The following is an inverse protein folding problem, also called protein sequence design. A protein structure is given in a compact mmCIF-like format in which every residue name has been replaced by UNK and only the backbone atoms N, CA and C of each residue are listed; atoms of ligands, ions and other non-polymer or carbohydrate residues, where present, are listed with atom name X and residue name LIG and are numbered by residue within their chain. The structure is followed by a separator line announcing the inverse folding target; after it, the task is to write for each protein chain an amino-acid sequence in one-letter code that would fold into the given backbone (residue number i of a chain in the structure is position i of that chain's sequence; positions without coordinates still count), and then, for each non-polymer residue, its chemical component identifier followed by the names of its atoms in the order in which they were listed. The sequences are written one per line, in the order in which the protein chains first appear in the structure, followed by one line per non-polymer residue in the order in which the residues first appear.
data_IF_945762090914
#
_entry.id   IF_945762090914
#
_cell.length_a   1.000
_cell.length_b   1.000
_cell.length_c   1.000
_cell.angle_alpha   90.00
_cell.angle_beta   90.00
_cell.angle_gamma   90.00
#
_symmetry.space_group_name_H-M   'P 1'
#
loop_
_entity.id
_entity.type
_entity.pdbx_description
1 polymer ?
#
# COMPACT_ATOMS: atom_id res chain seq x y z
N UNK A 1 -25.47 -9.86 -1.77
CA UNK A 1 -23.94 -9.29 -2.41
C UNK A 1 -23.52 -9.06 -1.22
N UNK A 2 -22.15 -10.15 -0.73
CA UNK A 2 -21.42 -9.59 0.32
C UNK A 2 -20.60 -8.28 -0.35
N UNK A 3 -20.46 -7.34 0.44
CA UNK A 3 -20.18 -6.47 -0.06
C UNK A 3 -18.59 -6.43 -0.02
N UNK A 4 -17.74 -6.05 -1.34
CA UNK A 4 -16.53 -6.20 -1.59
C UNK A 4 -15.46 -5.98 -0.25
N UNK A 5 -15.72 -5.03 0.83
CA UNK A 5 -15.08 -4.98 1.65
C UNK A 5 -15.36 -6.44 3.05
N UNK A 6 -16.70 -7.13 2.98
CA UNK A 6 -16.83 -8.28 3.96
C UNK A 6 -15.93 -9.86 3.42
N UNK A 7 -15.48 -9.62 2.12
CA UNK A 7 -14.70 -11.04 1.61
C UNK A 7 -13.16 -10.30 1.97
N UNK A 8 -12.57 -8.74 2.04
CA UNK A 8 -11.38 -8.83 2.62
C UNK A 8 -11.11 -9.22 3.70
N UNK A 9 -11.86 -8.72 4.40
CA UNK A 9 -12.10 -8.68 6.18
C UNK A 9 -12.33 -10.15 6.74
N UNK A 10 -12.87 -11.16 5.93
CA UNK A 10 -13.48 -12.74 5.95
C UNK A 10 -11.87 -13.37 5.83
N UNK A 11 -11.30 -13.15 4.70
CA UNK A 11 -9.83 -13.26 4.45
C UNK A 11 -9.05 -13.05 5.26
N UNK A 12 -8.85 -11.98 6.03
CA UNK A 12 -7.85 -11.43 6.97
C UNK A 12 -7.94 -12.39 8.43
N UNK A 13 -9.65 -12.45 8.52
CA UNK A 13 -10.03 -12.97 10.27
C UNK A 13 -9.36 -14.72 9.77
N UNK A 14 -10.00 -15.23 8.46
CA UNK A 14 -9.35 -16.90 8.27
C UNK A 14 -7.80 -17.20 8.68
N UNK A 15 -6.88 -16.22 8.14
CA UNK A 15 -5.74 -16.45 8.10
C UNK A 15 -5.01 -15.37 9.48
N UNK A 16 -4.98 -14.38 9.77
CA UNK A 16 -4.32 -13.60 10.81
C UNK A 16 -5.21 -14.21 12.26
N UNK A 17 -6.62 -14.55 12.29
CA UNK A 17 -7.62 -14.96 13.33
C UNK A 17 -7.83 -13.37 13.84
N UNK A 18 -9.34 -12.84 13.90
CA UNK A 18 -9.70 -11.93 14.40
C UNK A 18 -9.74 -10.71 13.15
N UNK A 19 -10.46 -9.71 13.55
CA UNK A 19 -10.46 -8.61 12.27
C UNK A 19 -9.15 -7.20 12.41
N UNK A 20 -9.78 -6.97 11.24
CA UNK A 20 -8.00 -6.24 10.74
C UNK A 20 -8.65 -4.61 11.70
N UNK A 21 -7.63 -3.86 11.92
CA UNK A 21 -7.95 -2.57 12.67
C UNK A 21 -8.40 -1.37 11.55
N UNK A 22 -7.85 -1.66 10.63
CA UNK A 22 -8.28 -0.66 9.38
C UNK A 22 -8.15 -1.37 7.63
N UNK A 23 -8.80 -1.01 6.62
CA UNK A 23 -8.52 -1.01 5.44
C UNK A 23 -8.38 -0.04 4.44
N UNK A 24 -7.65 -0.21 3.34
CA UNK A 24 -7.01 0.96 2.37
C UNK A 24 -7.20 0.43 1.37
N UNK A 25 -7.42 1.19 0.13
CA UNK A 25 -7.85 1.24 -1.11
C UNK A 25 -6.95 2.14 -2.07
N UNK A 26 -6.26 1.72 -2.89
CA UNK A 26 -5.71 2.41 -4.06
C UNK A 26 -5.87 1.73 -5.82
N UNK A 27 -6.20 2.72 -6.20
CA UNK A 27 -6.59 2.45 -7.58
C UNK A 27 -5.28 2.49 -8.73
N UNK A 28 -5.44 1.48 -9.58
CA UNK A 28 -4.76 1.35 -10.52
C UNK A 28 -4.60 2.36 -11.33
N UNK A 29 -3.65 3.00 -12.58
CA UNK A 29 -3.90 4.02 -13.66
C UNK A 29 -3.45 3.59 -15.00
N UNK A 30 -3.64 4.26 -15.84
CA UNK A 30 -2.76 4.22 -17.50
C UNK A 30 -2.75 5.98 -17.71
N UNK A 31 -1.86 6.03 -17.82
CA UNK A 31 -1.87 7.08 -18.79
C UNK A 31 -2.12 7.74 -20.12
N UNK A 32 -2.90 8.29 -20.28
CA UNK A 32 -3.47 8.65 -21.83
C UNK A 32 -2.55 9.13 -22.97
N UNK A 33 -1.94 10.34 -21.91
CA UNK A 33 -1.02 10.41 -22.81
C UNK A 33 0.33 11.28 -21.36
N UNK A 34 1.36 12.09 -22.08
CA UNK A 34 2.44 12.12 -21.02
C UNK A 34 3.09 10.99 -20.40
N UNK A 35 3.73 9.93 -20.92
CA UNK A 35 4.30 9.28 -20.40
C UNK A 35 6.18 9.87 -20.31
N UNK A 36 6.84 10.02 -19.41
CA UNK A 36 8.11 10.76 -19.31
C UNK A 36 8.25 12.06 -19.46
N UNK A 37 6.71 13.08 -18.76
CA UNK A 37 7.33 14.11 -18.63
C UNK A 37 6.75 14.99 -17.25
N UNK A 38 6.53 13.77 -16.27
CA UNK A 38 5.99 14.06 -14.92
C UNK A 38 6.79 14.31 -14.62
N UNK A 39 8.26 13.55 -14.80
CA UNK A 39 10.07 14.26 -13.54
C UNK A 39 10.63 15.38 -14.51
N UNK A 40 9.77 16.02 -15.44
CA UNK A 40 10.08 16.86 -16.57
C UNK A 40 9.45 18.09 -15.91
N UNK A 41 8.50 18.17 -15.24
CA UNK A 41 7.30 19.59 -14.71
C UNK A 41 6.86 19.50 -16.37
N UNK A 42 6.34 18.71 -16.55
CA UNK A 42 5.94 18.57 -17.53
C UNK A 42 4.01 18.35 -17.65
N UNK A 43 3.17 18.26 -18.58
CA UNK A 43 1.82 17.81 -18.37
C UNK A 43 1.78 16.59 -18.53
N UNK A 44 0.68 15.56 -18.02
CA UNK A 44 0.07 14.39 -17.78
C UNK A 44 -1.21 14.12 -17.90
N UNK A 45 -2.14 13.10 -18.50
CA UNK A 45 -3.35 12.81 -18.62
C UNK A 45 -3.40 11.57 -18.26
N UNK A 46 -3.75 10.90 -17.18
CA UNK A 46 -3.88 9.78 -16.07
C UNK A 46 -4.96 9.34 -16.23
N UNK A 47 -5.94 8.39 -16.61
CA UNK A 47 -7.03 7.99 -16.15
C UNK A 47 -7.30 6.45 -14.97
N UNK A 48 -8.15 6.45 -14.36
CA UNK A 48 -7.81 5.63 -13.21
C UNK A 48 -8.56 4.32 -13.73
N UNK A 49 -8.06 3.46 -13.65
CA UNK A 49 -8.83 2.17 -13.82
C UNK A 49 -9.55 1.25 -12.37
N UNK A 50 -11.11 0.63 -12.96
CA UNK A 50 -12.30 -0.18 -11.88
C UNK A 50 -10.85 -1.17 -11.25
N UNK A 51 -9.53 -1.57 -11.61
CA UNK A 51 -8.82 -2.47 -11.10
C UNK A 51 -8.22 -1.86 -9.92
N UNK A 52 -7.66 -1.95 -8.87
CA UNK A 52 -7.58 -1.91 -7.45
C UNK A 52 -6.93 -2.78 -6.50
N UNK A 53 -5.61 -2.31 -5.97
CA UNK A 53 -5.36 -2.88 -4.68
C UNK A 53 -6.11 -2.66 -3.22
N UNK A 54 -6.30 -3.25 -2.61
CA UNK A 54 -6.89 -3.51 -1.07
C UNK A 54 -6.71 -3.77 -0.27
N UNK A 55 -5.93 -3.17 0.90
CA UNK A 55 -5.02 -4.04 1.79
C UNK A 55 -6.07 -4.02 3.17
N UNK A 56 -5.73 -4.84 4.21
CA UNK A 56 -6.34 -5.20 5.66
C UNK A 56 -5.02 -5.07 6.40
N UNK A 57 -5.25 -4.27 7.47
CA UNK A 57 -3.75 -3.70 8.58
C UNK A 57 -4.52 -4.36 9.75
N UNK A 58 -3.97 -4.77 10.88
CA UNK A 58 -3.47 -4.78 11.79
C UNK A 58 -2.46 -4.69 12.91
N UNK A 59 -2.67 -3.51 13.77
CA UNK A 59 -1.41 -3.32 14.82
C UNK A 59 -0.75 -4.42 15.58
N UNK A 60 0.52 -4.61 15.70
CA UNK A 60 1.16 -5.58 16.27
C UNK A 60 1.66 -4.76 17.53
N UNK A 61 2.13 -5.30 18.53
CA UNK A 61 2.99 -4.92 19.89
C UNK A 61 4.05 -5.00 19.45
N UNK A 62 4.66 -6.13 18.65
CA UNK A 62 6.34 -6.24 18.77
C UNK A 62 6.77 -5.25 17.47
N UNK A 63 7.60 -5.81 16.29
CA UNK A 63 8.26 -5.26 14.80
C UNK A 63 8.29 -5.86 13.97
N UNK A 64 7.59 -6.87 13.74
CA UNK A 64 7.20 -8.03 12.96
C UNK A 64 6.20 -7.57 11.75
N UNK A 65 6.71 -7.92 10.66
CA UNK A 65 5.99 -7.71 9.61
C UNK A 65 5.34 -9.27 9.12
N UNK A 66 4.19 -9.02 9.11
CA UNK A 66 3.55 -10.46 9.05
C UNK A 66 2.22 -10.78 7.39
N UNK A 67 3.48 -10.14 6.28
CA UNK A 67 2.21 -10.39 5.19
C UNK A 67 1.40 -11.57 4.55
N UNK A 68 0.11 -11.34 4.27
CA UNK A 68 -0.06 -12.54 2.97
C UNK A 68 -0.12 -11.54 1.54
N UNK A 69 -0.26 -12.22 0.78
CA UNK A 69 -0.44 -11.57 -0.71
C UNK A 69 -0.57 -12.50 -1.69
N UNK A 70 -1.99 -12.40 -2.65
CA UNK A 70 -2.43 -13.34 -3.62
C UNK A 70 -0.91 -13.84 -4.49
N UNK A 71 -0.50 -12.57 -4.81
CA UNK A 71 0.52 -12.51 -5.90
C UNK A 71 2.45 -12.84 -5.35
N UNK A 72 2.62 -12.41 -4.19
CA UNK A 72 3.84 -12.98 -3.23
C UNK A 72 3.88 -13.76 -2.41
N UNK A 73 2.83 -14.34 -2.00
CA UNK A 73 2.78 -15.08 -1.24
C UNK A 73 2.39 -15.01 0.26
N UNK A 74 2.89 -15.85 1.51
CA UNK A 74 3.21 -15.44 2.82
C UNK A 74 4.57 -14.67 2.91
N UNK A 75 4.55 -14.17 3.65
CA UNK A 75 6.24 -13.82 4.26
C UNK A 75 5.97 -13.04 5.43
N UNK A 76 7.39 -13.18 6.44
CA UNK A 76 7.44 -12.68 7.51
C UNK A 76 9.04 -11.65 7.27
N UNK A 77 8.82 -10.46 7.90
CA UNK A 77 10.36 -9.86 8.60
C UNK A 77 9.95 -8.73 9.59
N UNK A 78 11.35 -8.92 9.89
CA UNK A 78 11.64 -7.60 11.04
C UNK A 78 11.64 -6.81 10.68
N UNK A 79 10.23 -5.79 10.24
CA UNK A 79 10.59 -4.20 10.08
C UNK A 79 11.83 -3.45 9.62
N UNK A 80 12.72 -3.50 10.42
CA UNK A 80 14.46 -2.86 10.68
C UNK A 80 14.81 -3.32 9.22
N UNK A 81 14.68 -4.60 9.60
CA UNK A 81 15.46 -5.92 8.24
C UNK A 81 14.82 -6.17 7.13
N UNK A 82 13.19 -5.55 6.74
CA UNK A 82 12.97 -5.42 5.62
C UNK A 82 13.38 -4.62 4.25
N UNK A 83 14.51 -4.87 3.98
CA UNK A 83 15.27 -4.27 2.87
C UNK A 83 14.78 -4.75 1.39
N UNK A 84 15.29 -3.65 0.29
CA UNK A 84 14.93 -3.94 -1.30
C UNK A 84 14.96 -4.94 -1.80
N UNK A 85 14.68 -5.68 -2.41
CA UNK A 85 14.03 -6.81 -3.08
C UNK A 85 12.77 -7.97 -2.13
N UNK A 86 13.03 -7.44 -1.06
CA UNK A 86 11.46 -8.02 -0.20
C UNK A 86 10.18 -7.39 -0.48
N UNK A 87 9.28 -7.84 -0.59
CA UNK A 87 7.94 -7.25 -1.12
C UNK A 87 7.37 -6.64 0.48
N UNK A 88 7.16 -6.65 1.51
CA UNK A 88 6.99 -6.33 2.92
C UNK A 88 7.94 -4.82 2.81
N UNK A 89 8.98 -4.82 1.92
CA UNK A 89 9.93 -3.54 1.87
C UNK A 89 9.03 -2.40 1.80
N UNK A 90 7.72 -2.79 0.70
CA UNK A 90 6.50 -1.36 0.62
C UNK A 90 5.77 -1.32 1.97
N UNK A 91 5.42 -2.59 3.02
CA UNK A 91 5.01 -2.18 4.49
C UNK A 91 5.88 -1.20 5.27
N UNK A 92 7.37 -1.91 5.49
CA UNK A 92 8.13 -1.16 6.07
C UNK A 92 7.92 0.21 5.71
N UNK A 93 8.61 0.97 4.23
CA UNK A 93 8.70 1.96 3.74
C UNK A 93 7.37 2.86 3.86
N UNK A 94 6.13 2.05 4.03
CA UNK A 94 4.67 3.19 4.48
C UNK A 94 4.82 3.73 6.10
N UNK A 95 5.05 2.51 6.74
CA UNK A 95 5.25 2.48 8.14
C UNK A 95 6.41 3.73 8.27
N UNK A 96 7.38 3.74 7.97
CA UNK A 96 8.56 4.88 7.43
C UNK A 96 7.89 6.42 6.99
N UNK A 97 7.32 6.53 6.31
CA UNK A 97 7.15 7.59 5.44
C UNK A 97 6.16 8.44 5.96
N UNK A 98 4.63 7.49 6.25
CA UNK A 98 3.41 7.66 7.43
C UNK A 98 3.79 8.20 9.01
N UNK A 99 4.87 7.83 9.76
CA UNK A 99 5.55 7.83 10.82
C UNK A 99 5.47 9.85 11.00
N UNK A 100 5.73 10.78 9.79
CA UNK A 100 5.71 12.07 9.77
C UNK A 100 4.04 12.64 10.17
N UNK A 101 3.59 11.96 9.98
CA UNK A 101 1.77 12.27 9.91
C UNK A 101 1.23 11.18 11.24
N UNK A 102 1.96 11.02 12.38
CA UNK A 102 1.49 10.16 13.58
C UNK A 102 1.27 8.99 13.35
N UNK A 103 1.59 8.13 12.59
CA UNK A 103 0.99 6.61 12.54
C UNK A 103 2.36 6.32 13.21
N UNK A 104 2.03 4.74 14.42
CA UNK A 104 3.36 4.52 15.18
C UNK A 104 4.45 3.57 14.33
N UNK A 105 5.41 3.54 14.26
CA UNK A 105 6.32 2.38 13.97
C UNK A 105 6.19 1.43 14.67
N UNK A 106 5.63 0.64 14.16
CA UNK A 106 4.63 -0.46 15.13
C UNK A 106 4.96 -2.11 14.33
N UNK A 107 5.01 -2.92 14.56
CA UNK A 107 4.71 -4.47 13.87
C UNK A 107 3.06 -4.48 13.07
N UNK A 108 3.22 -5.18 11.67
CA UNK A 108 1.58 -5.41 11.03
C UNK A 108 1.48 -6.65 10.48
N UNK A 109 0.10 -7.20 10.70
CA UNK A 109 -0.40 -7.79 10.02
C UNK A 109 -0.77 -7.58 8.85
N UNK A 110 -0.39 -7.78 7.63
CA UNK A 110 -1.34 -7.05 6.31
C UNK A 110 -1.26 -8.11 5.20
N UNK A 111 -2.59 -8.14 4.81
CA UNK A 111 -3.38 -8.68 3.80
C UNK A 111 -3.26 -7.46 2.79
N UNK A 112 -2.61 -8.16 1.52
CA UNK A 112 -3.21 -7.59 0.28
C UNK A 112 -3.54 -8.14 -1.12
N UNK A 113 -4.84 -7.81 -1.09
CA UNK A 113 -5.84 -8.38 -2.71
C UNK A 113 -5.72 -7.34 -3.45
N UNK A 114 -5.13 -7.84 -5.09
CA UNK A 114 -4.99 -6.56 -5.95
C UNK A 114 -5.92 -7.43 -6.89
N UNK A 115 -6.56 -6.80 -7.89
CA UNK A 115 -6.96 -6.58 -9.03
C UNK A 115 -6.38 -5.93 -10.45
N UNK A 116 -5.23 -5.73 -9.92
CA UNK A 116 -4.41 -4.28 -10.61
C UNK A 116 -3.76 -5.56 -11.65
N UNK A 117 -3.27 -6.17 -12.49
CA UNK A 117 -2.54 -6.78 -13.24
C UNK A 117 -0.81 -6.79 -13.27
N UNK A 118 -0.25 -7.45 -12.78
CA UNK A 118 1.55 -6.96 -12.53
C UNK A 118 2.36 -7.21 -13.99
N UNK A 119 2.58 -6.14 -13.98
CA UNK A 119 4.12 -5.75 -15.10
C UNK A 119 3.14 -5.41 -16.49
N UNK A 120 2.05 -5.08 -16.15
CA UNK A 120 1.42 -4.09 -17.50
C UNK A 120 1.46 -2.74 -17.45
N UNK A 121 2.60 -2.47 -16.78
CA UNK A 121 2.86 -0.67 -17.31
C UNK A 121 0.94 0.23 -16.47
N UNK A 122 0.71 -0.73 -15.57
CA UNK A 122 -1.11 0.16 -14.91
C UNK A 122 -0.79 0.63 -13.66
N UNK A 123 0.99 0.77 -13.27
CA UNK A 123 0.53 1.56 -11.98
C UNK A 123 0.21 0.74 -10.90
N UNK A 124 0.74 -0.83 -10.77
CA UNK A 124 0.12 -1.53 -9.56
C UNK A 124 1.09 -1.24 -8.15
N UNK A 125 1.86 -0.95 -8.29
CA UNK A 125 2.94 -0.31 -6.98
C UNK A 125 2.64 1.06 -6.64
N UNK A 126 2.12 2.32 -7.22
CA UNK A 126 1.70 2.92 -6.99
C UNK A 126 -0.22 2.82 -5.97
N UNK A 127 -0.62 1.98 -6.85
CA UNK A 127 -2.00 1.52 -6.58
C UNK A 127 -1.80 0.92 -4.89
N UNK A 128 -0.43 -0.19 -4.36
CA UNK A 128 -0.45 -0.77 -3.30
C UNK A 128 -0.09 0.44 -2.66
N UNK A 129 0.87 1.53 -2.70
CA UNK A 129 1.54 2.57 -1.57
C UNK A 129 0.33 3.37 -0.93
N UNK A 130 -0.91 3.58 -2.01
CA UNK A 130 -1.81 4.42 -1.54
C UNK A 130 -2.93 3.83 -0.61
N UNK A 131 -3.00 2.46 -0.99
CA UNK A 131 -3.95 2.02 -0.25
C UNK A 131 -3.08 1.69 0.83
N UNK A 132 -2.10 1.16 1.31
CA UNK A 132 -0.77 1.02 2.51
C UNK A 132 -1.09 2.76 3.50
N UNK A 133 -0.52 3.53 2.66
CA UNK A 133 -0.81 4.46 3.49
C UNK A 133 -2.31 4.82 4.18
N UNK A 134 -3.35 4.63 3.10
CA UNK A 134 -4.65 4.77 3.61
C UNK A 134 -5.45 3.66 4.84
N UNK A 135 -4.92 2.62 4.45
CA UNK A 135 -5.16 1.47 5.34
C UNK A 135 -4.46 1.73 6.53
N UNK A 136 -3.41 2.32 6.58
CA UNK A 136 -2.31 2.76 8.30
C UNK A 136 -2.92 3.63 8.92
N UNK A 137 -3.36 4.91 7.65
CA UNK A 137 -4.31 6.01 8.65
C UNK A 137 -5.60 5.26 9.63
N UNK A 138 -6.06 4.27 8.96
CA UNK A 138 -7.63 3.87 9.23
C UNK A 138 -7.28 2.80 10.42
N UNK A 139 -6.24 2.19 10.38
CA UNK A 139 -5.76 1.37 11.45
C UNK A 139 -5.43 1.88 12.63
N UNK A 140 -4.74 3.27 12.86
CA UNK A 140 -4.13 3.80 13.26
C UNK A 140 -5.03 4.86 13.97
N UNK A 141 -6.47 5.22 13.44
CA UNK A 141 -7.27 6.31 13.79
C UNK A 141 -6.27 7.55 13.74
N UNK A 142 -5.56 7.32 12.41
CA UNK A 142 -4.87 8.94 12.26
C UNK A 142 -5.83 9.90 11.12
N UNK A 143 -6.28 10.68 10.78
CA UNK A 143 -7.23 11.56 9.86
C UNK A 143 -6.75 11.33 8.58
N UNK A 144 -7.71 10.83 7.59
CA UNK A 144 -7.21 10.77 6.20
C UNK A 144 -6.32 12.28 6.03
N UNK A 145 -5.10 12.22 5.35
CA UNK A 145 -4.31 13.62 4.59
C UNK A 145 -5.03 13.90 3.35
N UNK A 146 -4.78 14.92 3.12
CA UNK A 146 -5.42 15.37 1.22
C UNK A 146 -4.70 14.59 0.73
N UNK A 147 -5.47 14.27 -0.21
CA UNK A 147 -5.11 13.37 -1.39
C UNK A 147 -3.49 13.45 -1.94
N UNK A 148 -3.29 14.80 -1.97
CA UNK A 148 -2.05 15.02 -2.69
C UNK A 148 -0.46 14.78 -1.91
N UNK A 149 -1.18 14.85 -1.02
CA UNK A 149 -0.16 14.11 0.64
C UNK A 149 -0.05 12.92 0.30
N UNK A 150 -1.20 12.42 0.29
CA UNK A 150 -1.10 10.46 0.41
C UNK A 150 -0.65 10.12 -1.09
N UNK A 151 -0.64 10.54 -1.99
CA UNK A 151 0.28 10.54 -3.56
C UNK A 151 1.85 10.93 -2.87
N UNK A 152 2.42 11.79 -2.48
CA UNK A 152 3.73 12.27 -2.45
C UNK A 152 4.09 11.18 -1.39
N UNK A 153 3.33 10.68 -0.07
CA UNK A 153 3.83 9.60 0.89
C UNK A 153 3.88 8.41 -0.19
N UNK A 154 2.94 8.03 -1.02
CA UNK A 154 3.04 6.48 -1.37
C UNK A 154 4.05 6.70 -2.18
N UNK A 155 4.77 8.15 -3.36
CA UNK A 155 5.93 7.98 -3.95
C UNK A 155 7.24 7.47 -3.29
N UNK A 156 7.25 8.23 -2.04
CA UNK A 156 8.48 8.16 -1.47
C UNK A 156 8.50 6.43 -0.91
N UNK A 157 7.83 5.65 -0.67
CA UNK A 157 7.48 4.36 -0.34
C UNK A 157 8.56 4.00 -1.62
N UNK A 158 8.28 4.48 -2.50
CA UNK A 158 8.99 3.70 -4.05
C UNK A 158 10.38 4.53 -4.07
N UNK A 159 10.25 5.37 -3.98
CA UNK A 159 11.49 6.21 -4.70
C UNK A 159 12.98 5.59 -3.53
N UNK A 160 12.20 6.24 -2.15
CA UNK A 160 12.82 5.94 -0.54
C UNK A 160 13.81 4.40 -0.28
N UNK A 161 12.56 3.48 0.08
CA UNK A 161 12.60 2.53 0.33
C UNK A 161 12.46 1.33 -1.00
N UNK A 162 11.84 1.05 -2.13
CA UNK A 162 12.48 0.61 -3.26
C UNK A 162 13.12 0.72 -4.11
N UNK A 163 13.49 1.60 -4.67
CA UNK A 163 14.66 2.36 -5.13
C UNK A 163 14.14 2.65 -6.63
N UNK A 164 12.65 2.53 -7.26
CA UNK A 164 11.99 2.96 -7.91
C UNK A 164 12.11 4.29 -8.13
N UNK A 165 12.84 5.03 -9.24
CA UNK A 165 12.67 6.52 -9.09
C UNK A 165 11.25 6.90 -10.28
N UNK A 166 10.55 7.01 -10.06
CA UNK A 166 8.84 7.88 -10.15
C UNK A 166 8.65 9.16 -9.84
N UNK A 167 7.60 9.55 -10.92
CA UNK A 167 6.83 10.79 -10.17
C UNK A 167 5.95 11.07 -10.17
#
# INVERSE_FOLDING_TARGET
MASVDDGLRTRFAAHFGGVPDGTGTGFGRVNIIGDHTDYNDGFVMPCILSHRTEVAIRARPDRLLNGLSGAFGQAEAQMDAATKGHWLAYAAGALAVTAEIGVPQVGIDLLVDSTVPEGAGVSSSAALGVALVRGLCAAFSIPAPPAQTIARLAQRIENDFIGLQCG
#
